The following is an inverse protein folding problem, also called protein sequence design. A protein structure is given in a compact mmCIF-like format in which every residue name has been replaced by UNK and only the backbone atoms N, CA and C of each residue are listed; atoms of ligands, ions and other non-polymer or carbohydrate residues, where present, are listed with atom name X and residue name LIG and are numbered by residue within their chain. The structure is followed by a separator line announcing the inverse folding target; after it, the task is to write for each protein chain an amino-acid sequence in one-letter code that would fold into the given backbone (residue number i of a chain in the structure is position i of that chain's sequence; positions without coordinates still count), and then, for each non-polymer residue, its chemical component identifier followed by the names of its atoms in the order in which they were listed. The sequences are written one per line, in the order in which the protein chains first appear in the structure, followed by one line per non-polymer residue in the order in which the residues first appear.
data_IF_084161124816
#
_entry.id   IF_084161124816
#
_cell.length_a   1.000
_cell.length_b   1.000
_cell.length_c   1.000
_cell.angle_alpha   90.00
_cell.angle_beta   90.00
_cell.angle_gamma   90.00
#
_symmetry.space_group_name_H-M   'P 1'
#
loop_
_entity.id
_entity.type
_entity.pdbx_description
1 polymer ?
#
# COMPACT_ATOMS: atom_id res chain seq x y z
N UNK A 1 -28.41 -19.28 2.27
CA UNK A 1 -28.30 -17.62 2.43
C UNK A 1 -27.47 -18.02 3.53
N UNK A 2 -26.26 -17.10 2.98
CA UNK A 2 -25.07 -17.05 2.70
C UNK A 2 -24.46 -15.92 3.90
N UNK A 3 -24.10 -15.65 5.14
CA UNK A 3 -23.82 -14.62 5.25
C UNK A 3 -22.38 -13.74 5.31
N UNK A 4 -22.83 -12.70 4.21
CA UNK A 4 -21.53 -12.72 3.68
C UNK A 4 -20.48 -12.25 5.03
N UNK A 5 -19.21 -12.39 4.84
CA UNK A 5 -18.37 -12.32 5.36
C UNK A 5 -17.37 -10.67 5.63
N UNK A 6 -18.52 -10.00 6.25
CA UNK A 6 -17.91 -8.72 6.80
C UNK A 6 -16.25 -8.36 7.41
N UNK A 7 -16.25 -9.63 7.96
CA UNK A 7 -14.50 -9.78 8.26
C UNK A 7 -13.48 -9.76 7.48
N UNK A 8 -13.86 -10.27 5.86
CA UNK A 8 -12.61 -10.74 5.01
C UNK A 8 -12.31 -9.22 4.55
N UNK A 9 -13.47 -8.49 4.05
CA UNK A 9 -13.17 -7.16 3.38
C UNK A 9 -12.47 -5.80 3.85
N UNK A 10 -12.42 -6.27 5.31
CA UNK A 10 -12.19 -5.28 6.43
C UNK A 10 -10.05 -5.72 6.28
N UNK A 11 -10.37 -7.11 6.80
CA UNK A 11 -9.22 -7.30 6.96
C UNK A 11 -7.98 -7.12 5.89
N UNK A 12 -8.79 -7.82 4.08
CA UNK A 12 -7.71 -7.05 3.26
C UNK A 12 -7.90 -5.85 2.32
N UNK A 13 -8.75 -4.59 3.02
CA UNK A 13 -8.55 -3.53 2.98
C UNK A 13 -6.93 -2.79 3.83
N UNK A 14 -7.30 -3.46 5.29
CA UNK A 14 -5.74 -3.41 5.93
C UNK A 14 -4.93 -3.55 5.61
N UNK A 15 -4.60 -4.86 5.02
CA UNK A 15 -3.47 -5.43 4.59
C UNK A 15 -2.57 -4.62 3.07
N UNK A 16 -3.21 -3.52 2.68
CA UNK A 16 -2.88 -2.90 2.01
C UNK A 16 -2.50 -1.70 2.45
N UNK A 17 -1.87 -1.56 3.99
CA UNK A 17 -1.67 -0.45 4.16
C UNK A 17 -0.10 -1.25 5.66
N UNK A 18 0.74 -0.62 5.03
CA UNK A 18 2.27 -0.77 5.34
C UNK A 18 2.25 -0.66 6.97
N UNK A 19 1.80 -1.03 8.20
CA UNK A 19 1.80 -0.98 9.05
C UNK A 19 3.16 -1.49 9.83
N UNK A 20 3.68 -1.24 11.12
CA UNK A 20 4.96 -0.89 11.42
C UNK A 20 5.08 -2.55 12.49
N UNK A 21 3.88 -3.45 12.24
CA UNK A 21 4.10 -4.39 13.14
C UNK A 21 2.80 -5.29 12.69
N UNK A 22 2.77 -6.64 12.74
CA UNK A 22 1.77 -7.59 11.74
C UNK A 22 0.66 -7.38 13.03
N UNK A 23 -0.47 -7.56 12.50
CA UNK A 23 -1.73 -7.30 12.91
C UNK A 23 -2.36 -9.09 13.15
N UNK A 24 -2.55 -9.36 14.10
CA UNK A 24 -3.37 -10.81 14.71
C UNK A 24 -4.78 -10.40 15.29
N UNK A 25 -4.98 -9.56 16.37
CA UNK A 25 -6.43 -9.32 16.52
C UNK A 25 -6.88 -8.19 16.84
N UNK A 26 -7.55 -7.62 15.60
CA UNK A 26 -8.12 -6.33 15.37
C UNK A 26 -8.59 -5.52 16.49
N UNK A 27 -9.54 -6.06 17.54
CA UNK A 27 -9.79 -5.43 18.45
C UNK A 27 -8.91 -5.20 19.81
N UNK A 28 -7.92 -5.93 20.25
CA UNK A 28 -6.71 -5.73 20.66
C UNK A 28 -5.71 -4.94 20.14
N UNK A 29 -4.96 -5.07 18.80
CA UNK A 29 -4.00 -4.00 18.04
C UNK A 29 -4.70 -2.74 18.21
N UNK A 30 -5.47 -2.43 17.89
CA UNK A 30 -6.84 -0.90 17.80
C UNK A 30 -6.64 -0.31 18.92
N UNK A 31 -6.56 -1.01 19.65
CA UNK A 31 -7.25 -0.36 21.51
C UNK A 31 -6.35 0.27 22.05
N UNK A 32 -4.89 0.63 22.01
CA UNK A 32 -4.25 2.09 22.43
C UNK A 32 -4.19 3.02 21.00
N UNK A 33 -4.93 2.97 20.08
CA UNK A 33 -4.86 4.08 19.12
C UNK A 33 -4.05 4.15 18.31
N UNK A 34 -2.41 3.57 18.80
CA UNK A 34 -1.57 4.13 18.02
C UNK A 34 -2.03 3.15 16.78
N UNK A 35 -2.48 1.91 16.33
CA UNK A 35 -2.00 1.34 15.24
C UNK A 35 -3.56 1.66 14.68
N UNK A 36 -4.40 2.68 14.51
CA UNK A 36 -5.28 3.59 14.05
C UNK A 36 -4.28 5.20 13.52
N UNK A 37 -3.81 5.73 14.46
CA UNK A 37 -2.95 6.80 13.89
C UNK A 37 -2.48 6.37 12.61
N UNK A 38 -1.36 4.96 12.93
CA UNK A 38 -0.50 4.69 11.42
C UNK A 38 -1.37 4.77 9.84
N UNK A 39 -2.97 4.65 10.32
CA UNK A 39 -3.71 3.81 9.17
C UNK A 39 -4.03 5.35 8.52
N UNK A 40 -4.22 6.29 9.33
CA UNK A 40 -4.27 7.71 9.26
C UNK A 40 -3.40 7.87 8.62
N UNK A 41 -2.22 8.15 9.10
CA UNK A 41 -1.15 8.31 8.57
C UNK A 41 -0.99 8.52 6.97
N UNK A 42 -1.26 7.31 6.82
CA UNK A 42 -1.06 6.50 5.23
C UNK A 42 -2.09 7.37 4.55
N UNK A 43 -2.63 7.63 4.84
CA UNK A 43 -4.18 8.16 3.83
C UNK A 43 -4.43 9.67 4.09
N UNK A 44 -3.83 10.42 5.18
CA UNK A 44 -3.44 11.75 5.37
C UNK A 44 -2.46 12.01 6.41
N UNK A 45 -1.42 12.17 5.56
CA UNK A 45 0.22 12.50 6.29
C UNK A 45 0.23 13.72 7.03
N UNK A 46 -0.57 14.94 6.57
CA UNK A 46 -0.40 15.66 7.36
C UNK A 46 -1.21 16.13 8.40
N UNK A 47 -2.72 15.42 8.36
CA UNK A 47 -3.48 15.48 9.46
C UNK A 47 -3.23 14.68 10.68
N UNK A 48 -2.02 13.83 10.91
CA UNK A 48 -1.58 12.87 11.56
C UNK A 48 0.07 12.74 12.16
N UNK A 49 0.07 12.85 13.68
CA UNK A 49 1.32 13.40 14.11
C UNK A 49 1.21 11.90 15.21
N UNK A 50 2.66 11.43 14.92
CA UNK A 50 2.56 10.02 15.45
C UNK A 50 3.17 10.15 16.67
N UNK A 51 3.94 11.25 16.66
CA UNK A 51 4.79 11.36 18.09
C UNK A 51 3.68 11.72 19.13
N UNK A 52 2.44 12.41 18.97
CA UNK A 52 1.55 12.29 20.28
C UNK A 52 1.02 11.03 20.50
N UNK A 53 1.04 10.18 20.12
CA UNK A 53 0.64 8.32 20.55
C UNK A 53 1.81 7.54 20.84
N UNK A 54 1.64 7.48 22.13
CA UNK A 54 2.25 6.44 22.72
C UNK A 54 1.81 5.36 22.79
N UNK A 55 2.48 3.81 22.49
CA UNK A 55 1.96 2.44 22.46
C UNK A 55 1.58 2.48 23.91
N UNK A 56 0.52 1.77 24.75
CA UNK A 56 0.25 1.80 25.86
C UNK A 56 -0.83 1.00 26.45
N UNK A 57 -0.16 0.04 27.69
CA UNK A 57 -1.41 -1.50 28.10
C UNK A 57 -2.22 -0.33 28.95
N UNK A 58 -1.81 0.72 29.58
CA UNK A 58 -3.01 1.67 30.90
C UNK A 58 -4.22 1.88 30.10
N UNK A 59 -4.99 1.15 30.71
CA UNK A 59 -6.98 1.89 29.90
C UNK A 59 -6.71 3.69 29.95
N UNK A 60 -6.57 4.48 31.09
CA UNK A 60 -6.22 5.42 31.01
C UNK A 60 -4.99 6.34 30.01
N UNK A 61 -4.37 5.89 30.12
CA UNK A 61 -3.38 6.14 28.21
C UNK A 61 -4.16 5.95 27.17
N UNK A 62 -4.38 4.74 27.41
CA UNK A 62 -5.51 4.36 25.88
C UNK A 62 -6.48 5.50 25.70
N UNK A 63 -7.33 5.84 26.30
CA UNK A 63 -8.38 6.54 26.26
C UNK A 63 -7.70 7.98 25.57
N UNK A 64 -6.66 8.85 26.80
CA UNK A 64 -5.87 9.61 26.09
C UNK A 64 -5.76 10.11 24.47
N UNK A 65 -4.76 8.79 24.00
CA UNK A 65 -4.50 8.24 22.59
C UNK A 65 -5.38 8.36 21.43
N UNK A 66 -7.03 7.99 21.74
CA UNK A 66 -8.37 8.03 21.53
C UNK A 66 -8.65 8.85 21.13
N UNK A 67 -8.96 10.27 22.61
CA UNK A 67 -9.67 11.12 22.37
C UNK A 67 -8.55 12.31 21.85
N UNK A 68 -7.39 12.28 21.73
CA UNK A 68 -6.67 12.62 21.16
C UNK A 68 -6.42 12.52 19.81
N UNK A 69 -6.78 11.06 19.12
CA UNK A 69 -6.74 11.15 17.93
C UNK A 69 -8.72 11.35 17.11
N UNK A 70 -9.44 11.66 18.45
CA UNK A 70 -10.50 11.88 18.06
C UNK A 70 -10.93 13.35 17.62
N UNK A 71 -10.39 14.12 18.54
CA UNK A 71 -10.42 15.31 18.32
C UNK A 71 -9.34 16.47 17.63
N UNK A 72 -8.10 15.49 16.81
CA UNK A 72 -7.35 15.95 15.79
C UNK A 72 -8.19 15.67 14.45
N UNK A 73 -8.46 14.34 14.43
CA UNK A 73 -8.25 13.65 13.03
C UNK A 73 -9.78 13.38 13.10
N UNK A 74 -10.10 12.27 13.49
CA UNK A 74 -11.30 11.75 13.24
C UNK A 74 -12.67 12.51 12.83
N UNK A 75 -12.67 13.62 14.15
CA UNK A 75 -13.60 14.52 14.27
C UNK A 75 -14.15 15.59 12.66
N UNK A 76 -12.57 15.67 12.22
CA UNK A 76 -12.60 16.31 10.79
C UNK A 76 -12.93 15.74 9.80
N UNK A 77 -12.94 14.66 9.84
CA UNK A 77 -12.99 13.05 8.84
C UNK A 77 -14.76 12.81 8.82
N UNK A 78 -15.40 13.50 10.30
CA UNK A 78 -17.11 13.29 10.79
C UNK A 78 -17.48 11.75 10.65
N UNK A 79 -16.46 11.72 11.46
CA UNK A 79 -16.94 10.10 12.24
C UNK A 79 -16.76 10.38 13.34
N UNK A 80 -18.10 10.28 14.29
CA UNK A 80 -18.62 10.50 15.44
C UNK A 80 -18.45 9.38 16.29
N UNK A 81 -17.74 9.92 17.46
CA UNK A 81 -17.16 8.85 18.74
C UNK A 81 -17.42 9.24 19.80
N UNK A 82 -18.47 8.95 20.60
CA UNK A 82 -19.08 9.33 21.89
C UNK A 82 -17.87 8.57 23.32
N UNK A 83 -18.10 9.13 23.89
CA UNK A 83 -16.81 8.81 25.26
C UNK A 83 -16.95 7.61 25.54
N UNK A 84 -17.89 7.23 25.87
CA UNK A 84 -18.59 5.32 26.38
C UNK A 84 -17.65 4.62 25.04
N UNK A 85 -17.96 5.10 23.41
CA UNK A 85 -17.56 4.20 22.90
C UNK A 85 -15.81 4.03 22.74
N UNK A 86 -15.09 5.60 23.28
CA UNK A 86 -13.82 5.04 23.45
C UNK A 86 -13.53 4.27 24.05
N UNK A 87 -13.96 4.42 25.39
CA UNK A 87 -13.69 3.64 26.18
C UNK A 87 -13.70 1.95 26.12
N UNK A 88 -14.60 1.54 25.67
CA UNK A 88 -15.30 0.38 25.10
C UNK A 88 -14.03 -0.24 24.14
N UNK A 89 -14.15 1.39 23.00
CA UNK A 89 -12.55 0.35 22.34
C UNK A 89 -10.80 0.28 23.08
N UNK A 90 -10.97 1.22 23.54
CA UNK A 90 -9.69 1.10 24.62
C UNK A 90 -9.72 0.23 25.40
N UNK A 91 -10.85 -0.62 25.94
CA UNK A 91 -10.68 -2.22 26.48
C UNK A 91 -10.93 -2.77 25.69
N UNK A 92 -10.64 -2.98 24.71
CA UNK A 92 -10.33 -4.11 23.35
C UNK A 92 -11.37 -5.12 23.51
N UNK A 93 -12.89 -4.04 23.67
CA UNK A 93 -14.31 -4.90 23.41
C UNK A 93 -14.56 -5.44 22.21
N UNK A 94 -14.60 -6.40 21.99
CA UNK A 94 -15.13 -7.41 20.24
C UNK A 94 -16.23 -6.64 19.90
N UNK A 95 -15.89 -6.33 18.39
CA UNK A 95 -16.74 -6.07 17.71
C UNK A 95 -17.36 -4.43 17.61
N UNK A 96 -16.72 -3.78 18.19
CA UNK A 96 -16.39 -2.29 18.69
C UNK A 96 -15.55 -1.22 17.60
N UNK A 97 -14.41 -1.42 17.60
CA UNK A 97 -13.67 -1.02 16.58
C UNK A 97 -14.51 -1.59 15.34
N UNK A 98 -15.00 -2.07 14.71
CA UNK A 98 -15.17 -2.76 13.24
C UNK A 98 -15.89 -1.83 12.85
N UNK A 99 -16.97 -1.44 13.52
CA UNK A 99 -17.99 -0.54 12.33
C UNK A 99 -17.33 0.93 12.77
N UNK A 100 -16.51 1.67 13.38
CA UNK A 100 -15.44 2.28 13.33
C UNK A 100 -14.50 2.70 12.08
N UNK A 101 -14.12 1.51 11.43
CA UNK A 101 -13.16 1.38 11.26
C UNK A 101 -13.86 1.27 9.57
N UNK A 102 -14.75 0.42 9.18
CA UNK A 102 -15.77 0.76 8.08
C UNK A 102 -16.12 1.97 8.37
N UNK A 103 -16.93 2.86 8.75
CA UNK A 103 -16.89 4.24 8.57
C UNK A 103 -15.86 4.87 8.19
N UNK A 104 -14.94 4.89 8.82
CA UNK A 104 -13.58 5.02 8.53
C UNK A 104 -12.91 5.39 6.84
N UNK A 105 -13.20 3.65 6.72
CA UNK A 105 -12.88 3.11 5.04
C UNK A 105 -13.82 4.18 4.08
N UNK A 106 -14.89 4.43 4.57
CA UNK A 106 -16.19 5.08 3.48
C UNK A 106 -15.69 6.47 3.50
N UNK A 107 -14.94 7.08 4.60
CA UNK A 107 -14.86 8.22 4.89
C UNK A 107 -13.59 8.67 4.17
N UNK A 108 -12.76 7.61 3.81
CA UNK A 108 -10.93 7.63 2.61
C UNK A 108 -11.28 7.90 1.69
N UNK A 109 -12.35 6.83 1.16
CA UNK A 109 -12.49 6.72 -0.45
C UNK A 109 -13.60 8.10 -0.84
N UNK A 110 -14.12 9.09 0.59
CA UNK A 110 -15.36 9.60 -0.20
C UNK A 110 -14.30 11.27 -0.34
N UNK A 111 -13.11 11.00 0.65
CA UNK A 111 -12.42 12.30 0.86
C UNK A 111 -11.26 12.07 -0.39
N UNK A 112 -11.14 10.72 -1.20
CA UNK A 112 -9.95 10.74 -1.91
C UNK A 112 -10.94 11.17 -3.19
N UNK A 113 -11.85 10.92 -3.13
CA UNK A 113 -12.65 11.15 -4.65
C UNK A 113 -12.99 12.88 -4.51
N UNK A 114 -13.60 13.31 -3.49
CA UNK A 114 -13.30 15.33 -3.71
C UNK A 114 -12.09 15.64 -3.77
N UNK A 115 -10.76 14.94 -3.76
CA UNK A 115 -9.70 15.57 -4.21
C UNK A 115 -9.06 15.38 -5.39
N UNK A 116 -9.52 14.11 -6.10
CA UNK A 116 -9.70 13.97 -7.66
C UNK A 116 -10.83 14.79 -8.36
N UNK A 117 -12.05 15.59 -7.75
CA UNK A 117 -13.13 16.45 -8.43
C UNK A 117 -12.86 17.45 -8.69
N UNK A 118 -11.80 18.13 -7.26
CA UNK A 118 -11.13 19.34 -7.21
C UNK A 118 -10.15 19.64 -8.19
N UNK A 119 -9.17 18.58 -8.32
CA UNK A 119 -8.13 18.34 -9.44
C UNK A 119 -8.69 18.80 -10.63
N UNK A 120 -9.60 18.27 -10.88
CA UNK A 120 -10.75 18.46 -12.48
C UNK A 120 -11.51 19.50 -12.29
N UNK A 121 -11.74 19.98 -11.79
CA UNK A 121 -12.73 21.12 -11.68
C UNK A 121 -11.26 22.49 -12.01
N UNK A 122 -10.61 22.20 -11.18
CA UNK A 122 -8.92 23.57 -11.59
C UNK A 122 -8.53 23.30 -12.83
N UNK A 123 -8.53 22.40 -13.90
CA UNK A 123 -8.59 22.27 -14.92
C UNK A 123 -9.01 23.09 -16.28
N UNK A 124 -10.56 23.61 -15.90
CA UNK A 124 -11.24 24.18 -16.79
C UNK A 124 -11.67 25.44 -16.30
N UNK A 125 -10.87 26.11 -14.99
CA UNK A 125 -11.19 27.51 -14.92
C UNK A 125 -10.13 28.12 -14.13
N UNK A 126 -9.56 28.43 -15.47
CA UNK A 126 -8.56 29.74 -15.81
C UNK A 126 -7.41 29.75 -16.96
N UNK A 127 -7.29 30.36 -17.52
CA UNK A 127 -6.01 30.96 -18.49
C UNK A 127 -5.21 31.75 -17.88
N UNK A 128 -4.44 30.85 -16.81
CA UNK A 128 -3.12 31.15 -16.07
C UNK A 128 -2.25 30.01 -16.41
N UNK A 129 -1.40 29.70 -16.92
CA UNK A 129 -0.14 29.25 -16.70
C UNK A 129 0.41 29.42 -15.17
N UNK A 130 0.96 28.41 -14.42
CA UNK A 130 1.45 28.21 -13.22
C UNK A 130 0.35 27.65 -12.19
N UNK A 131 0.17 26.60 -12.21
CA UNK A 131 0.32 25.98 -10.70
C UNK A 131 0.43 24.32 -11.19
N UNK A 132 1.52 23.63 -10.53
CA UNK A 132 1.56 21.96 -10.80
C UNK A 132 0.79 21.25 -10.46
N UNK A 133 0.31 20.64 -11.55
CA UNK A 133 -0.87 19.60 -11.08
C UNK A 133 0.13 17.99 -11.14
N UNK A 134 0.08 17.85 -9.67
CA UNK A 134 0.54 16.89 -9.18
C UNK A 134 -0.13 15.64 -10.13
N UNK A 135 -0.33 15.55 -11.72
CA UNK A 135 -0.47 13.51 -11.90
C UNK A 135 0.21 12.80 -11.47
N UNK A 136 -0.61 12.04 -10.85
CA UNK A 136 0.10 10.80 -10.57
C UNK A 136 -0.54 9.79 -11.24
N UNK A 137 -0.08 9.12 -12.56
CA UNK A 137 0.41 8.39 -13.38
C UNK A 137 1.28 8.26 -14.39
N UNK A 138 1.57 6.63 -14.26
CA UNK A 138 3.06 6.15 -14.73
C UNK A 138 2.92 6.64 -16.37
N UNK A 139 4.00 6.85 -17.13
CA UNK A 139 4.18 6.67 -18.49
C UNK A 139 4.09 8.48 -19.39
N UNK A 140 4.84 9.08 -19.59
CA UNK A 140 5.52 9.72 -20.58
C UNK A 140 5.26 11.28 -20.37
N UNK A 141 6.26 12.23 -19.61
CA UNK A 141 6.47 13.57 -20.33
C UNK A 141 7.92 14.09 -20.04
N UNK A 142 8.81 14.32 -20.94
CA UNK A 142 10.14 15.17 -20.99
C UNK A 142 9.37 16.69 -20.85
N UNK A 143 10.06 17.43 -20.24
CA UNK A 143 9.96 19.05 -20.79
C UNK A 143 9.00 19.92 -19.71
N UNK A 144 9.30 20.17 -19.16
CA UNK A 144 9.20 21.65 -18.85
C UNK A 144 9.44 22.04 -17.23
N UNK A 145 10.72 22.23 -17.26
CA UNK A 145 11.22 22.95 -15.79
C UNK A 145 11.03 24.37 -16.06
N UNK A 146 10.12 25.09 -15.37
CA UNK A 146 10.00 26.28 -15.71
C UNK A 146 11.32 27.20 -14.54
N UNK A 147 12.04 28.66 -15.57
CA UNK A 147 12.85 29.88 -15.00
C UNK A 147 11.92 30.36 -14.23
N UNK A 148 12.76 31.38 -12.89
CA UNK A 148 11.57 31.52 -12.19
C UNK A 148 11.78 33.46 -13.19
N UNK A 149 10.66 33.63 -13.21
CA UNK A 149 10.95 35.31 -13.21
C UNK A 149 9.63 35.71 -12.39
N UNK A 150 9.94 36.96 -11.76
CA UNK A 150 9.44 37.83 -11.04
C UNK A 150 8.42 38.31 -11.80
N UNK A 151 7.17 38.39 -11.78
CA UNK A 151 6.28 39.09 -12.60
C UNK A 151 5.27 39.89 -11.11
N UNK A 152 5.51 41.16 -11.50
CA UNK A 152 4.90 42.26 -10.46
C UNK A 152 3.58 42.13 -11.09
N UNK A 153 2.74 41.76 -10.51
CA UNK A 153 1.29 41.57 -10.77
C UNK A 153 0.79 43.17 -10.07
N UNK A 154 0.23 44.05 -11.20
CA UNK A 154 0.02 45.64 -10.98
C UNK A 154 -1.38 45.78 -9.89
N UNK A 155 -1.65 45.30 -9.41
CA UNK A 155 -2.33 45.64 -8.25
C UNK A 155 -1.97 45.01 -6.38
N UNK A 156 -0.78 44.93 -6.23
CA UNK A 156 -0.09 45.29 -4.94
C UNK A 156 -0.56 43.86 -3.78
N UNK A 157 -1.42 42.86 -4.44
CA UNK A 157 -1.35 41.65 -3.72
C UNK A 157 -0.26 40.68 -3.82
N UNK A 158 0.64 40.61 -2.88
CA UNK A 158 1.70 39.89 -2.68
C UNK A 158 1.01 38.25 -2.34
N UNK A 159 1.17 37.41 -3.63
CA UNK A 159 0.57 36.15 -2.87
C UNK A 159 1.64 35.24 -2.08
N UNK A 160 1.10 35.80 -0.71
CA UNK A 160 1.92 34.93 0.12
C UNK A 160 1.46 32.87 -0.45
N UNK A 161 2.68 32.77 -0.89
CA UNK A 161 2.69 30.71 -1.36
C UNK A 161 3.20 30.38 0.24
N UNK A 162 1.84 29.68 1.08
CA UNK A 162 2.12 29.20 2.13
C UNK A 162 3.08 27.82 2.35
N UNK A 163 4.28 28.01 2.58
CA UNK A 163 5.88 27.73 2.44
C UNK A 163 5.11 25.69 3.67
N UNK A 164 4.00 26.25 4.07
CA UNK A 164 3.76 24.93 4.77
C UNK A 164 2.67 23.67 3.90
N UNK A 165 3.26 24.22 2.23
CA UNK A 165 2.62 23.56 1.94
C UNK A 165 4.09 22.93 0.13
N UNK A 166 4.71 23.21 0.31
CA UNK A 166 6.08 23.05 -0.37
C UNK A 166 7.27 21.80 0.36
N UNK A 167 6.79 20.73 -0.56
CA UNK A 167 7.90 19.78 -0.36
C UNK A 167 9.36 19.96 -0.95
N UNK A 168 10.27 20.25 0.14
CA UNK A 168 11.66 21.00 -0.27
C UNK A 168 12.68 20.18 -1.90
N UNK A 169 12.65 20.76 -2.55
CA UNK A 169 13.23 20.15 -4.35
C UNK A 169 14.27 19.00 -4.19
N UNK A 170 15.38 18.75 -3.05
CA UNK A 170 15.99 17.92 -2.27
C UNK A 170 15.28 16.98 -2.43
N UNK A 171 14.30 17.05 -1.54
CA UNK A 171 13.80 15.96 -1.05
C UNK A 171 12.62 15.08 -2.10
N UNK A 172 12.72 16.04 -2.75
CA UNK A 172 11.74 14.88 -3.87
C UNK A 172 12.66 14.44 -4.87
N UNK A 173 14.08 15.30 -5.42
CA UNK A 173 14.94 14.41 -5.69
C UNK A 173 15.16 13.33 -5.05
N UNK A 174 15.85 13.26 -3.90
CA UNK A 174 16.43 12.03 -3.23
C UNK A 174 15.25 11.18 -3.27
N UNK A 175 13.94 11.28 -3.34
CA UNK A 175 12.73 10.23 -3.26
C UNK A 175 12.78 9.90 -4.98
N UNK A 176 13.20 10.84 -6.10
CA UNK A 176 13.17 9.75 -7.76
C UNK A 176 14.65 9.40 -7.47
N UNK A 177 15.57 9.34 -7.44
CA UNK A 177 16.45 8.93 -6.82
C UNK A 177 16.06 7.65 -6.70
N UNK A 178 15.95 7.86 -5.16
CA UNK A 178 15.28 6.58 -4.30
C UNK A 178 14.18 5.13 -5.47
N UNK A 179 13.53 5.96 -6.32
CA UNK A 179 12.69 5.36 -6.67
C UNK A 179 13.75 4.29 -8.29
N UNK A 180 14.65 4.99 -8.93
CA UNK A 180 15.09 4.86 -9.91
C UNK A 180 16.02 3.57 -9.61
N UNK A 181 17.01 3.60 -8.63
CA UNK A 181 17.59 2.85 -7.48
C UNK A 181 16.78 1.18 -8.03
N UNK A 182 15.44 1.36 -6.87
CA UNK A 182 14.46 0.40 -7.14
C UNK A 182 13.87 -0.31 -8.06
N UNK A 183 13.96 0.53 -8.95
CA UNK A 183 13.87 0.30 -10.45
C UNK A 183 14.97 -0.40 -11.15
N UNK A 184 15.99 0.00 -10.86
CA UNK A 184 16.87 -1.04 -11.72
C UNK A 184 17.27 -2.44 -11.03
N UNK A 185 17.32 -2.43 -9.58
CA UNK A 185 17.65 -3.66 -8.67
C UNK A 185 16.46 -4.48 -9.30
N UNK A 186 15.09 -4.07 -9.58
CA UNK A 186 13.69 -4.93 -10.01
C UNK A 186 14.26 -5.52 -11.36
N UNK A 187 14.91 -4.77 -12.20
CA UNK A 187 15.38 -4.90 -13.52
C UNK A 187 16.35 -6.11 -13.62
N UNK A 188 17.17 -6.14 -12.65
CA UNK A 188 18.81 -7.14 -12.21
C UNK A 188 17.75 -8.52 -11.82
N UNK A 189 16.73 -8.50 -11.17
CA UNK A 189 15.84 -9.13 -10.31
C UNK A 189 15.31 -10.36 -11.48
N UNK A 190 14.37 -9.41 -12.20
CA UNK A 190 13.44 -9.82 -13.87
C UNK A 190 14.70 -10.45 -14.24
N UNK A 191 15.65 -9.87 -14.95
CA UNK A 191 16.97 -10.41 -15.83
C UNK A 191 17.17 -11.90 -14.76
N UNK A 192 17.82 -12.01 -13.40
CA UNK A 192 18.22 -13.10 -12.91
C UNK A 192 16.91 -14.00 -13.03
N UNK A 193 15.48 -13.89 -12.78
CA UNK A 193 14.61 -14.76 -12.70
C UNK A 193 14.26 -15.91 -14.15
N UNK A 194 14.52 -14.28 -15.07
CA UNK A 194 14.00 -15.07 -16.44
C UNK A 194 15.80 -16.32 -17.03
N UNK A 195 16.79 -15.64 -16.71
CA UNK A 195 17.80 -16.53 -16.57
C UNK A 195 17.67 -17.93 -16.34
N UNK A 196 17.12 -17.87 -14.87
CA UNK A 196 17.15 -19.04 -13.74
C UNK A 196 15.20 -20.39 -15.02
N UNK A 197 14.46 -19.33 -15.35
CA UNK A 197 13.29 -19.88 -16.25
C UNK A 197 14.24 -20.89 -17.00
N UNK A 198 15.10 -19.95 -17.81
CA UNK A 198 15.56 -21.18 -19.28
C UNK A 198 16.91 -21.88 -18.53
N UNK A 199 17.72 -21.99 -17.14
CA UNK A 199 18.24 -22.84 -17.10
C UNK A 199 17.10 -23.95 -16.38
N UNK A 200 16.25 -23.96 -15.93
CA UNK A 200 15.29 -25.13 -15.53
C UNK A 200 14.51 -25.36 -16.82
N UNK A 201 14.33 -24.90 -18.11
CA UNK A 201 13.61 -25.54 -19.26
C UNK A 201 14.73 -26.36 -19.59
N UNK A 202 15.94 -25.97 -19.54
CA UNK A 202 16.73 -26.78 -20.36
C UNK A 202 17.28 -28.38 -19.21
N UNK A 203 17.09 -28.15 -18.13
CA UNK A 203 16.69 -29.18 -17.20
C UNK A 203 16.39 -30.38 -17.27
N UNK A 204 14.96 -29.62 -17.42
CA UNK A 204 13.66 -30.46 -17.93
C UNK A 204 13.10 -31.10 -19.38
N UNK A 205 14.05 -30.77 -20.19
CA UNK A 205 14.47 -30.88 -21.01
C UNK A 205 15.30 -32.31 -21.37
N UNK A 206 16.25 -31.99 -20.71
CA UNK A 206 17.40 -33.36 -20.69
C UNK A 206 16.94 -34.28 -19.18
N UNK A 207 16.16 -33.91 -18.78
CA UNK A 207 15.38 -35.06 -17.81
C UNK A 207 14.62 -35.95 -18.83
N UNK A 208 13.56 -35.04 -19.38
CA UNK A 208 12.72 -36.02 -20.89
C UNK A 208 13.69 -36.78 -21.30
N UNK A 209 14.58 -36.40 -21.96
CA UNK A 209 15.83 -37.18 -23.23
C UNK A 209 16.32 -38.46 -22.63
N UNK A 210 16.75 -37.69 -21.06
CA UNK A 210 17.23 -39.16 -20.34
C UNK A 210 16.19 -40.22 -20.31
N UNK A 211 14.89 -39.78 -19.38
CA UNK A 211 14.06 -40.86 -18.94
C UNK A 211 13.28 -41.60 -20.70
N UNK A 212 13.40 -41.03 -21.50
CA UNK A 212 13.00 -41.61 -22.33
C UNK A 212 14.10 -42.57 -22.82
N UNK A 213 15.23 -42.70 -22.12
CA UNK A 213 16.51 -43.29 -23.22
C UNK A 213 16.16 -44.92 -22.13
N UNK A 214 15.96 -44.31 -20.55
CA UNK A 214 15.99 -45.31 -19.50
C UNK A 214 14.80 -46.24 -19.80
N UNK A 215 13.60 -45.38 -20.20
CA UNK A 215 12.59 -46.36 -20.55
C UNK A 215 12.84 -47.51 -22.04
N UNK A 216 13.69 -46.56 -22.69
CA UNK A 216 13.76 -47.62 -24.18
C UNK A 216 14.87 -49.04 -23.67
N UNK A 217 15.73 -48.26 -22.97
CA UNK A 217 16.60 -49.59 -22.04
C UNK A 217 16.11 -50.64 -21.22
N UNK A 218 14.69 -50.02 -20.67
CA UNK A 218 13.89 -50.95 -19.73
C UNK A 218 13.52 -52.11 -20.65
N UNK A 219 12.74 -50.88 -21.58
CA UNK A 219 12.11 -52.15 -22.49
C UNK A 219 12.58 -53.04 -23.50
N UNK A 220 13.71 -52.88 -23.75
CA UNK A 220 14.85 -54.00 -24.37
C UNK A 220 15.47 -54.93 -23.05
N UNK A 221 15.70 -54.77 -22.30
CA UNK A 221 15.95 -55.66 -20.81
C UNK A 221 14.74 -56.52 -21.18
N UNK A 222 13.46 -56.10 -20.69
CA UNK A 222 12.29 -56.87 -20.48
C UNK A 222 12.26 -58.05 -22.34
N UNK A 223 12.62 -57.04 -23.37
CA UNK A 223 12.46 -58.49 -24.41
C UNK A 223 13.68 -59.32 -24.15
N UNK A 224 14.92 -58.79 -23.80
CA UNK A 224 15.71 -59.67 -23.59
C UNK A 224 15.63 -61.05 -22.49
N UNK A 225 14.86 -60.84 -21.46
CA UNK A 225 14.62 -61.53 -20.34
C UNK A 225 13.75 -62.17 -21.02
N UNK A 226 12.98 -61.85 -21.73
CA UNK A 226 11.59 -63.23 -22.48
C UNK A 226 11.94 -64.07 -23.53
N UNK A 227 13.12 -63.67 -24.01
CA UNK A 227 13.57 -64.92 -24.89
C UNK A 227 14.63 -65.73 -24.41
N UNK A 228 15.05 -65.23 -23.37
CA UNK A 228 15.97 -66.48 -22.34
C UNK A 228 15.22 -67.45 -22.21
N UNK A 229 13.58 -66.67 -21.84
CA UNK A 229 12.41 -67.68 -21.12
C UNK A 229 12.09 -68.84 -21.85
N UNK A 230 12.30 -68.68 -23.16
CA UNK A 230 12.09 -69.49 -24.56
C UNK A 230 12.79 -70.86 -24.87
N UNK A 231 14.02 -70.68 -24.42
CA UNK A 231 15.22 -71.29 -24.93
C UNK A 231 15.54 -72.21 -23.99
N UNK A 232 14.72 -72.40 -23.34
CA UNK A 232 14.81 -73.75 -21.56
C UNK A 232 13.22 -74.62 -21.08
N UNK A 233 12.69 -74.47 -22.57
CA UNK A 233 12.06 -75.61 -22.76
C UNK A 233 11.84 -76.70 -24.41
#
# INVERSE_FOLDING_TARGET
MSKCRKGDDLSLWLDQVPFSKPRRNISRDFSDGVLMAELLKYFFPKMVELHNYTPANCLVQKINNWLTLYRKVLSKLGVKLNKDQIELIASAAPDVVVPVLMSLKQKIASAQQKHEEECRQASHGSNLQNVLCFVQDKKQADAVFGIPMACEASNGQQLIVSMENMVPQRLLDEKLNEIAEKDDAINILIQKVSHLDTLLQLKDQRIRDLTQQLQYLQERSKESSKSVCHLDS
#
